data_IF_072565157133
#
_entry.id   IF_072565157133
#
_cell.length_a   1.000
_cell.length_b   1.000
_cell.length_c   1.000
_cell.angle_alpha   90.00
_cell.angle_beta   90.00
_cell.angle_gamma   90.00
#
_symmetry.space_group_name_H-M   'P 1'
#
loop_
_entity.id
_entity.type
_entity.pdbx_description
1 polymer ?
#
# COMPACT_ATOMS: atom_id res chain seq x y z
N UNK A 1 66.37 -40.81 -18.24
CA UNK A 1 65.12 -40.02 -17.86
C UNK A 1 63.86 -40.19 -17.43
N UNK A 2 63.65 -39.38 -16.81
CA UNK A 2 62.53 -39.70 -15.66
C UNK A 2 61.43 -38.44 -15.97
N UNK A 3 60.41 -38.69 -16.31
CA UNK A 3 59.44 -37.75 -16.03
C UNK A 3 58.45 -37.65 -15.23
N UNK A 4 58.60 -36.75 -14.40
CA UNK A 4 57.76 -36.64 -13.36
C UNK A 4 56.27 -36.20 -14.16
N UNK A 5 55.27 -36.56 -13.48
CA UNK A 5 54.02 -36.26 -13.99
C UNK A 5 53.41 -35.71 -12.59
N UNK A 6 53.24 -34.20 -12.64
CA UNK A 6 52.53 -33.53 -11.11
C UNK A 6 51.34 -33.44 -11.62
N UNK A 7 50.45 -34.22 -10.55
CA UNK A 7 48.80 -34.29 -10.38
C UNK A 7 48.34 -33.25 -9.80
N UNK A 8 47.86 -31.99 -10.62
CA UNK A 8 47.56 -30.54 -10.46
C UNK A 8 45.76 -31.53 -9.61
N UNK A 9 46.01 -30.93 -8.10
CA UNK A 9 44.42 -31.52 -7.37
C UNK A 9 43.71 -30.18 -7.59
N UNK A 10 42.69 -30.26 -8.65
CA UNK A 10 41.73 -29.20 -7.96
C UNK A 10 40.96 -29.17 -7.43
N UNK A 11 41.03 -28.43 -5.90
CA UNK A 11 40.10 -28.69 -4.78
C UNK A 11 38.77 -27.53 -5.58
N UNK A 12 37.41 -27.94 -5.53
CA UNK A 12 36.01 -27.59 -5.53
C UNK A 12 35.98 -27.42 -4.24
N UNK A 13 35.41 -26.28 -3.95
CA UNK A 13 34.90 -25.43 -2.96
C UNK A 13 33.94 -25.89 -3.47
N UNK A 14 32.49 -26.80 -2.71
CA UNK A 14 31.51 -26.19 -3.06
C UNK A 14 31.14 -25.27 -2.29
N UNK A 15 30.78 -24.31 -2.25
CA UNK A 15 30.01 -23.07 -1.44
C UNK A 15 28.59 -23.75 -1.13
N UNK A 16 28.43 -24.40 -0.28
CA UNK A 16 26.98 -24.85 0.17
C UNK A 16 26.34 -23.40 0.54
N UNK A 17 25.33 -23.08 -0.16
CA UNK A 17 24.52 -22.27 -0.32
C UNK A 17 23.73 -22.84 0.59
N UNK A 18 23.91 -22.30 2.03
CA UNK A 18 22.53 -22.56 2.84
C UNK A 18 21.43 -21.47 2.70
N UNK A 19 20.52 -22.87 2.26
CA UNK A 19 19.15 -21.96 2.19
C UNK A 19 18.90 -21.29 3.33
N UNK A 20 18.29 -20.31 3.52
CA UNK A 20 17.29 -19.76 4.54
C UNK A 20 16.26 -20.82 4.52
N UNK A 21 15.91 -21.15 5.85
CA UNK A 21 14.74 -21.92 5.91
C UNK A 21 13.40 -20.97 5.60
N UNK A 22 12.66 -21.72 4.39
CA UNK A 22 11.83 -20.43 4.00
C UNK A 22 10.76 -20.13 4.73
N UNK A 23 10.31 -18.82 5.02
CA UNK A 23 9.24 -18.35 5.94
C UNK A 23 8.10 -19.60 5.35
N UNK A 24 7.45 -19.91 6.38
CA UNK A 24 5.86 -20.37 6.99
C UNK A 24 5.34 -20.02 7.53
N UNK A 25 4.22 -19.23 6.53
CA UNK A 25 3.12 -18.85 7.57
C UNK A 25 2.50 -19.21 8.33
N UNK A 26 1.79 -19.25 9.36
CA UNK A 26 1.17 -19.80 10.58
C UNK A 26 -0.29 -19.76 9.56
N UNK A 27 -1.23 -20.46 10.52
CA UNK A 27 -2.87 -20.41 10.24
C UNK A 27 -3.66 -19.18 10.25
N UNK A 28 -3.13 -18.26 11.37
CA UNK A 28 -3.45 -17.16 11.48
C UNK A 28 -3.39 -16.10 10.87
N UNK A 29 -1.91 -16.25 10.11
CA UNK A 29 -1.56 -15.18 9.34
C UNK A 29 -2.38 -15.71 8.25
N UNK A 30 -2.34 -16.79 7.37
CA UNK A 30 -2.91 -17.52 6.15
C UNK A 30 -4.49 -16.49 6.06
N UNK A 31 -5.21 -16.70 7.33
CA UNK A 31 -6.81 -16.33 7.64
C UNK A 31 -6.66 -14.61 7.76
N UNK A 32 -5.08 -14.03 8.17
CA UNK A 32 -5.19 -12.62 8.26
C UNK A 32 -5.14 -12.38 6.69
N UNK A 33 -4.08 -13.10 5.70
CA UNK A 33 -4.24 -12.52 4.58
C UNK A 33 -5.34 -12.35 3.52
N UNK A 34 -6.25 -13.70 3.81
CA UNK A 34 -7.17 -13.87 3.04
C UNK A 34 -8.73 -12.83 3.71
N UNK A 35 -8.61 -12.10 4.90
CA UNK A 35 -9.47 -11.76 5.41
C UNK A 35 -8.98 -10.04 4.77
N UNK A 36 -7.90 -9.71 4.57
CA UNK A 36 -7.21 -8.86 3.90
C UNK A 36 -7.58 -8.44 2.38
N UNK A 37 -7.27 -9.66 1.87
CA UNK A 37 -7.61 -9.78 0.20
C UNK A 37 -9.56 -9.31 0.03
N UNK A 38 -10.20 -9.27 1.17
CA UNK A 38 -11.56 -9.69 1.33
C UNK A 38 -11.60 -7.99 1.04
N UNK A 39 -10.95 -7.38 1.90
CA UNK A 39 -11.12 -5.73 2.36
C UNK A 39 -11.40 -4.81 1.40
N UNK A 40 -10.26 -5.16 0.30
CA UNK A 40 -10.54 -4.01 -0.78
C UNK A 40 -10.07 -2.46 -1.03
N UNK A 41 -10.18 -2.14 -0.18
CA UNK A 41 -10.86 -0.49 0.19
C UNK A 41 -9.88 -0.20 1.26
N UNK A 42 -9.09 0.91 1.44
CA UNK A 42 -8.49 1.39 2.38
C UNK A 42 -8.10 2.59 1.89
N UNK A 43 -8.05 3.39 3.41
CA UNK A 43 -6.82 4.84 3.29
C UNK A 43 -5.84 4.77 3.67
N UNK A 44 -4.70 5.71 2.82
CA UNK A 44 -3.42 5.86 3.24
C UNK A 44 -3.46 7.27 4.52
N UNK A 45 -2.82 7.22 4.85
CA UNK A 45 -2.78 8.61 5.68
C UNK A 45 -1.28 9.20 5.38
N UNK A 46 -0.45 9.97 5.08
CA UNK A 46 0.63 10.95 4.82
C UNK A 46 0.20 12.18 5.81
N UNK A 47 1.16 12.23 7.25
CA UNK A 47 1.02 13.07 7.60
C UNK A 47 2.13 13.23 8.63
N UNK A 48 2.52 14.23 9.50
CA UNK A 48 3.55 14.79 10.37
C UNK A 48 4.26 15.89 10.04
N UNK A 49 5.25 16.10 10.94
CA UNK A 49 5.98 17.61 10.94
C UNK A 49 6.03 17.83 9.31
N UNK A 50 6.48 17.44 8.49
CA UNK A 50 6.67 18.09 7.20
C UNK A 50 5.19 18.94 7.00
N UNK A 51 4.05 18.50 7.22
CA UNK A 51 3.09 19.26 7.15
C UNK A 51 2.78 20.55 6.68
N UNK A 52 3.94 20.84 8.28
CA UNK A 52 4.03 22.82 8.34
C UNK A 52 4.56 23.18 7.44
N UNK A 53 5.11 22.15 6.91
CA UNK A 53 6.12 23.46 5.71
C UNK A 53 5.29 23.32 4.78
N UNK A 54 4.16 22.61 3.87
CA UNK A 54 3.21 22.36 3.37
C UNK A 54 3.53 22.34 1.64
N UNK A 55 4.14 21.52 1.65
CA UNK A 55 5.21 21.22 -0.28
C UNK A 55 5.60 19.64 -0.32
N UNK A 56 4.64 18.83 0.35
CA UNK A 56 4.84 17.47 0.82
C UNK A 56 5.61 16.31 1.68
N UNK A 57 5.97 15.48 1.80
CA UNK A 57 6.46 14.74 2.79
C UNK A 57 7.62 14.79 2.11
N UNK A 58 8.11 14.68 1.36
CA UNK A 58 9.83 14.89 0.68
C UNK A 58 10.02 15.93 1.30
N UNK A 59 9.12 17.23 1.63
CA UNK A 59 9.85 18.86 1.73
C UNK A 59 11.69 18.78 1.84
N UNK A 60 11.80 18.20 3.16
CA UNK A 60 13.46 17.70 3.76
C UNK A 60 14.74 17.72 2.76
N UNK A 61 13.86 16.54 1.90
CA UNK A 61 15.09 16.05 1.15
C UNK A 61 14.70 17.07 -0.19
N UNK A 62 13.82 17.62 -0.80
CA UNK A 62 13.72 18.16 -2.16
C UNK A 62 14.41 19.33 -1.87
N UNK A 63 14.73 19.86 -0.74
CA UNK A 63 14.70 22.24 -0.11
C UNK A 63 16.53 21.06 0.44
N UNK A 64 17.03 20.19 0.54
CA UNK A 64 17.89 19.97 1.15
C UNK A 64 18.45 20.42 2.85
N UNK A 65 17.27 20.85 2.99
CA UNK A 65 16.71 21.44 4.58
C UNK A 65 17.40 20.43 5.62
N UNK A 66 18.65 20.88 6.32
CA UNK A 66 19.58 20.71 7.18
C UNK A 66 18.80 20.14 8.53
N UNK A 67 19.22 19.03 9.07
CA UNK A 67 18.43 18.56 10.58
C UNK A 67 18.43 19.17 11.56
N UNK A 68 19.32 20.91 11.39
CA UNK A 68 19.81 21.60 12.82
C UNK A 68 18.57 22.39 12.15
N UNK A 69 17.72 22.79 11.31
CA UNK A 69 16.96 23.45 10.46
C UNK A 69 15.75 22.81 11.08
N UNK A 70 15.62 21.66 10.01
CA UNK A 70 14.28 20.85 10.43
C UNK A 70 13.84 20.67 11.74
N UNK A 71 14.76 20.02 12.65
CA UNK A 71 14.46 19.84 13.82
C UNK A 71 13.21 20.65 14.46
N UNK A 72 13.42 22.47 14.35
CA UNK A 72 12.52 22.57 14.93
C UNK A 72 11.14 23.26 14.93
N UNK A 73 10.82 22.55 13.47
CA UNK A 73 9.63 22.23 12.97
C UNK A 73 8.43 21.47 14.95
N UNK A 74 9.69 20.82 14.99
CA UNK A 74 8.86 19.79 16.94
C UNK A 74 8.30 21.10 17.82
N UNK A 75 8.36 22.43 17.96
CA UNK A 75 8.27 23.78 18.35
C UNK A 75 7.03 24.50 17.66
N UNK A 76 6.31 23.93 16.44
CA UNK A 76 5.74 24.89 15.67
C UNK A 76 4.57 23.65 15.17
N UNK A 77 4.68 22.21 15.02
CA UNK A 77 3.91 21.14 14.70
C UNK A 77 2.80 21.27 15.86
N UNK A 78 1.52 21.57 15.76
CA UNK A 78 0.60 21.71 16.72
C UNK A 78 -0.81 21.63 16.60
N UNK A 79 -1.11 19.81 15.48
CA UNK A 79 -2.32 19.76 15.63
C UNK A 79 -3.69 19.65 16.21
N UNK A 80 -3.67 20.73 16.55
CA UNK A 80 -5.11 21.03 17.99
C UNK A 80 -6.22 20.39 17.12
N UNK A 81 -6.67 20.59 15.99
CA UNK A 81 -7.97 19.80 15.60
C UNK A 81 -7.42 18.33 14.83
N UNK A 82 -7.21 17.68 14.88
CA UNK A 82 -6.67 16.40 14.51
C UNK A 82 -7.55 15.60 15.68
N UNK A 83 -8.99 15.13 15.18
CA UNK A 83 -9.57 13.63 15.65
C UNK A 83 -9.47 12.70 14.93
N UNK A 84 -9.23 11.51 15.80
CA UNK A 84 -9.27 10.57 14.74
C UNK A 84 -10.41 9.81 14.98
N UNK A 85 -11.52 10.31 15.72
CA UNK A 85 -13.09 9.91 15.20
C UNK A 85 -13.32 10.17 14.22
N UNK A 86 -12.88 11.75 13.51
CA UNK A 86 -13.77 12.30 12.44
C UNK A 86 -12.70 11.29 11.01
N UNK A 87 -11.06 11.12 11.20
CA UNK A 87 -10.76 10.59 10.18
C UNK A 87 -11.50 8.79 10.13
N UNK A 88 -11.19 8.18 11.11
CA UNK A 88 -12.24 6.55 11.09
C UNK A 88 -13.25 6.54 10.85
N UNK A 89 -14.16 8.05 10.87
CA UNK A 89 -15.88 7.95 10.21
C UNK A 89 -15.62 8.43 8.45
N UNK A 90 -14.26 8.93 8.26
CA UNK A 90 -14.30 9.81 7.02
C UNK A 90 -14.06 8.32 6.09
N UNK A 91 -13.17 7.41 6.68
CA UNK A 91 -12.28 5.85 6.47
C UNK A 91 -13.74 5.06 5.74
N UNK A 92 -14.69 5.38 7.18
CA UNK A 92 -15.78 3.92 7.23
C UNK A 92 -16.96 4.80 5.89
N UNK A 93 -17.16 5.82 5.83
CA UNK A 93 -18.35 6.40 5.09
C UNK A 93 -17.43 6.72 3.75
N UNK A 94 -16.50 6.28 3.39
CA UNK A 94 -15.70 6.15 1.98
C UNK A 94 -16.20 4.58 1.65
N UNK A 95 -16.33 3.87 2.87
CA UNK A 95 -16.40 2.28 2.28
C UNK A 95 -15.30 1.18 3.05
N UNK A 96 -14.22 2.55 3.20
CA UNK A 96 -12.83 1.57 3.76
C UNK A 96 -13.18 0.92 4.88
N UNK A 97 -12.14 -0.39 4.72
CA UNK A 97 -12.09 -1.25 5.68
C UNK A 97 -10.74 -1.57 6.93
N UNK A 98 -9.88 -0.24 6.50
CA UNK A 98 -8.57 -0.35 6.56
C UNK A 98 -8.17 0.80 6.30
N UNK A 99 -6.98 1.15 7.69
CA UNK A 99 -6.26 2.77 7.54
C UNK A 99 -4.91 1.91 7.62
N UNK A 100 -4.48 2.37 6.53
CA UNK A 100 -2.51 2.78 6.70
C UNK A 100 -2.19 4.03 7.42
N UNK A 101 -1.31 4.41 8.32
CA UNK A 101 -0.93 5.35 9.15
C UNK A 101 0.12 5.57 8.72
N UNK A 102 0.89 6.95 8.39
CA UNK A 102 2.38 7.29 8.58
C UNK A 102 2.84 6.60 10.30
N UNK A 103 3.26 6.03 10.76
CA UNK A 103 4.05 6.19 11.99
C UNK A 103 5.37 6.62 12.25
N UNK A 104 6.39 6.67 11.31
CA UNK A 104 7.38 7.47 10.90
C UNK A 104 7.67 7.33 9.23
N UNK A 105 7.56 8.57 8.92
CA UNK A 105 8.36 8.50 7.32
C UNK A 105 9.94 8.58 7.54
N UNK A 106 10.65 9.31 6.07
CA UNK A 106 11.68 9.40 5.61
C UNK A 106 12.45 10.29 6.22
N UNK A 107 11.56 11.23 7.01
CA UNK A 107 11.83 12.50 8.04
C UNK A 107 12.37 11.98 9.21
N UNK A 108 12.37 10.88 9.75
CA UNK A 108 12.36 10.32 10.87
C UNK A 108 11.36 10.68 11.99
N UNK A 109 10.84 11.65 11.62
CA UNK A 109 9.27 12.12 12.29
C UNK A 109 8.41 10.73 13.31
N UNK A 110 8.33 10.61 14.48
CA UNK A 110 7.37 9.63 14.85
C UNK A 110 5.98 10.02 15.44
N UNK A 111 5.37 9.40 14.94
CA UNK A 111 3.49 10.06 15.18
C UNK A 111 3.20 9.35 16.28
N UNK A 112 4.02 8.64 17.22
CA UNK A 112 3.93 7.76 18.34
C UNK A 112 4.46 8.19 19.49
N UNK A 113 4.55 7.92 20.72
CA UNK A 113 5.16 8.51 21.78
C UNK A 113 6.13 7.00 21.95
N UNK A 114 7.01 7.01 21.17
CA UNK A 114 7.99 6.13 21.24
C UNK A 114 9.53 6.23 22.15
N UNK A 115 10.00 5.86 22.72
CA UNK A 115 11.23 5.87 23.76
C UNK A 115 12.33 5.99 23.02
N UNK A 116 12.59 6.03 21.94
CA UNK A 116 13.81 5.55 21.20
C UNK A 116 14.09 7.01 20.22
N UNK A 117 13.27 7.61 20.15
CA UNK A 117 13.88 9.08 19.27
C UNK A 117 12.93 10.19 20.45
N UNK A 118 13.61 10.96 20.65
CA UNK A 118 13.08 12.23 21.25
C UNK A 118 12.06 13.49 19.69
N UNK A 119 12.64 13.34 18.63
CA UNK A 119 12.10 13.57 17.47
C UNK A 119 10.46 12.90 17.00
N UNK A 120 9.75 13.14 17.79
CA UNK A 120 8.19 12.80 18.14
C UNK A 120 7.40 13.69 18.42
N UNK A 121 6.27 13.20 17.85
CA UNK A 121 4.44 14.12 18.20
C UNK A 121 4.98 14.57 19.56
N UNK A 122 4.64 13.28 20.46
CA UNK A 122 4.58 13.80 22.15
C UNK A 122 5.69 15.07 22.76
N UNK A 123 6.50 15.37 21.66
CA UNK A 123 7.45 16.59 22.32
C UNK A 123 7.34 17.78 21.70
N UNK A 124 6.32 17.55 20.79
CA UNK A 124 5.62 19.06 20.28
C UNK A 124 4.62 19.68 21.17
N UNK A 125 4.27 21.02 20.95
CA UNK A 125 3.07 21.77 21.68
C UNK A 125 1.81 21.09 21.90
N UNK A 126 1.33 20.18 20.91
CA UNK A 126 0.30 18.71 20.89
C UNK A 126 0.25 18.03 22.26
N UNK A 127 1.86 17.35 22.23
CA UNK A 127 2.05 16.76 23.31
C UNK A 127 0.74 15.51 23.84
N UNK A 128 0.65 15.04 22.36
CA UNK A 128 -0.38 13.68 22.86
C UNK A 128 -0.08 12.62 21.89
N UNK A 129 -0.20 11.51 21.88
CA UNK A 129 -0.19 10.51 21.29
C UNK A 129 -1.25 10.13 20.22
N UNK A 130 -0.69 10.65 18.78
CA UNK A 130 -1.42 10.70 17.33
C UNK A 130 -1.81 8.91 17.26
N UNK A 131 -0.97 8.55 17.00
CA UNK A 131 -1.03 6.29 16.82
C UNK A 131 -2.25 5.94 17.91
N UNK A 132 -2.05 6.17 19.29
CA UNK A 132 -2.54 5.64 20.25
C UNK A 132 -4.07 6.45 20.30
N UNK A 133 -4.32 7.66 19.80
CA UNK A 133 -5.85 7.96 19.50
C UNK A 133 -6.69 7.12 18.67
N UNK A 134 -5.89 7.11 17.10
CA UNK A 134 -6.22 6.75 16.19
C UNK A 134 -6.27 5.15 16.30
N UNK A 135 -5.55 4.48 16.58
CA UNK A 135 -5.51 2.67 17.37
C UNK A 135 -6.71 2.66 17.86
N UNK A 136 -7.04 3.60 19.11
CA UNK A 136 -8.19 2.89 19.29
C UNK A 136 -9.36 3.57 19.39
N UNK A 137 -9.62 3.96 18.21
CA UNK A 137 -10.93 4.82 17.61
C UNK A 137 -10.62 3.70 16.39
N UNK A 138 -10.36 3.18 15.73
CA UNK A 138 -10.26 1.83 14.53
C UNK A 138 -10.69 0.47 15.48
N UNK A 139 -9.63 0.41 16.32
CA UNK A 139 -10.39 -0.45 17.04
C UNK A 139 -11.91 -0.68 17.74
N UNK A 140 -12.53 0.20 18.10
CA UNK A 140 -13.96 0.91 18.60
C UNK A 140 -14.41 0.62 17.36
N UNK A 141 -13.94 1.31 16.26
CA UNK A 141 -15.28 1.24 14.94
C UNK A 141 -14.99 -0.27 13.84
N UNK A 142 -13.96 -0.65 14.97
CA UNK A 142 -13.58 -2.32 13.52
C UNK A 142 -12.93 -2.21 12.56
N UNK A 143 -12.61 -1.22 12.35
CA UNK A 143 -11.26 -0.56 11.06
C UNK A 143 -10.19 -1.29 11.59
N UNK A 144 -9.33 -2.02 10.19
CA UNK A 144 -8.12 -2.28 10.78
C UNK A 144 -6.76 -1.08 10.76
N UNK A 145 -6.46 -1.14 11.31
CA UNK A 145 -4.62 -0.30 11.14
C UNK A 145 -3.86 -1.28 11.12
N UNK A 146 -3.39 -0.36 10.08
CA UNK A 146 -1.70 -0.39 9.52
C UNK A 146 -0.73 0.10 9.99
N UNK A 147 0.31 -0.09 10.06
CA UNK A 147 1.70 1.22 10.02
C UNK A 147 2.53 1.24 9.26
N UNK A 148 2.38 2.38 8.28
CA UNK A 148 3.90 2.52 7.80
C UNK A 148 4.91 2.74 8.37
N UNK A 149 5.94 2.63 8.21
CA UNK A 149 7.29 2.28 8.47
C UNK A 149 8.33 2.52 7.45
N UNK A 150 8.90 3.69 7.45
CA UNK A 150 10.08 4.08 6.39
C UNK A 150 11.49 3.27 6.74
N UNK A 151 11.97 2.19 5.88
CA UNK A 151 13.09 1.63 6.48
C UNK A 151 14.41 2.57 6.28
N UNK A 152 14.45 3.85 5.51
CA UNK A 152 15.16 5.04 5.11
C UNK A 152 14.85 5.57 6.62
N UNK A 153 16.00 6.81 6.60
CA UNK A 153 16.10 7.78 7.53
C UNK A 153 16.96 8.91 7.27
N UNK A 154 16.36 10.17 6.88
CA UNK A 154 17.47 11.76 6.89
C UNK A 154 17.60 12.52 8.15
N UNK A 155 16.82 12.42 8.97
CA UNK A 155 17.60 12.76 10.38
C UNK A 155 18.57 11.96 11.44
N UNK A 156 18.17 10.67 11.48
CA UNK A 156 19.25 10.09 12.24
C UNK A 156 20.74 9.86 11.92
N UNK A 157 21.40 10.12 12.62
CA UNK A 157 22.97 10.08 11.83
C UNK A 157 23.54 8.41 11.91
N UNK A 158 22.65 7.15 12.37
CA UNK A 158 23.25 5.89 12.73
C UNK A 158 22.74 5.81 11.54
N UNK A 159 21.74 6.02 10.69
CA UNK A 159 21.00 5.70 9.28
C UNK A 159 22.75 5.27 8.79
N UNK A 160 22.94 4.61 7.41
CA UNK A 160 23.77 4.67 6.78
C UNK A 160 23.70 4.97 5.54
N UNK A 161 23.76 6.79 5.70
CA UNK A 161 23.52 8.17 4.68
C UNK A 161 24.72 8.02 4.05
N UNK A 162 26.07 7.75 3.87
CA UNK A 162 26.54 7.63 3.21
C UNK A 162 26.59 6.87 1.72
N UNK A 163 26.18 6.07 1.85
CA UNK A 163 25.96 5.09 0.59
C UNK A 163 24.60 5.04 0.28
N UNK A 164 23.14 5.81 0.93
CA UNK A 164 21.62 6.02 0.72
C UNK A 164 21.55 6.78 -0.47
N UNK A 165 20.65 7.34 -1.56
CA UNK A 165 20.67 7.82 -2.56
C UNK A 165 20.17 9.56 -2.27
N UNK A 166 18.99 9.12 -1.06
CA UNK A 166 18.59 10.50 -0.82
C UNK A 166 19.01 11.09 0.32
N UNK A 167 18.19 12.09 1.16
CA UNK A 167 18.59 13.01 2.20
C UNK A 167 20.14 13.41 2.35
N UNK A 168 21.07 13.49 1.60
CA UNK A 168 22.19 13.92 0.94
C UNK A 168 22.63 15.29 1.63
N UNK A 169 21.95 16.55 1.60
CA UNK A 169 21.54 17.78 1.77
C UNK A 169 21.21 18.22 3.36
N UNK A 170 20.73 17.28 3.96
CA UNK A 170 20.62 17.15 5.47
C UNK A 170 21.67 17.64 6.56
N UNK A 171 23.03 17.54 6.31
CA UNK A 171 23.88 17.95 6.50
C UNK A 171 24.60 17.04 7.79
N UNK A 172 24.16 15.86 7.98
CA UNK A 172 24.83 14.70 8.94
C UNK A 172 26.04 15.13 8.88
N UNK A 173 26.96 14.84 9.57
CA UNK A 173 28.47 14.92 9.29
C UNK A 173 29.14 13.66 10.53
N UNK A 174 28.44 12.80 11.17
CA UNK A 174 28.91 11.86 12.11
C UNK A 174 28.71 10.25 11.61
N UNK A 175 29.81 9.65 11.53
CA UNK A 175 29.72 8.18 10.60
C UNK A 175 29.03 7.47 10.93
N UNK A 176 28.04 6.74 10.35
CA UNK A 176 26.85 6.01 10.29
C UNK A 176 26.99 4.59 11.52
N UNK A 177 26.09 4.53 11.97
CA UNK A 177 26.48 3.13 12.60
C UNK A 177 25.11 2.09 12.81
N UNK A 178 24.98 0.95 11.53
CA UNK A 178 24.74 0.48 11.18
C UNK A 178 23.52 -0.31 11.99
N UNK A 179 24.51 -0.72 12.66
CA UNK A 179 23.73 -1.98 13.70
C UNK A 179 23.15 -0.75 14.66
N UNK A 180 23.48 -0.17 15.20
CA UNK A 180 22.36 1.08 15.88
C UNK A 180 21.30 1.39 15.40
N UNK A 181 21.17 1.48 14.21
CA UNK A 181 20.21 1.53 13.68
C UNK A 181 19.28 0.90 13.21
N UNK A 182 19.80 -0.34 13.03
CA UNK A 182 18.81 -1.73 12.75
C UNK A 182 17.94 -2.07 14.19
N UNK A 183 19.19 -1.35 15.52
CA UNK A 183 18.76 -1.90 16.70
C UNK A 183 17.18 -1.00 17.46
N UNK A 184 17.60 0.36 17.00
CA UNK A 184 16.51 1.49 16.97
C UNK A 184 14.98 0.75 16.26
N UNK A 185 15.18 0.12 14.37
CA UNK A 185 14.10 -0.16 14.19
C UNK A 185 13.10 -1.18 15.24
N UNK A 186 13.87 -2.26 15.25
CA UNK A 186 13.59 -3.59 16.25
C UNK A 186 12.92 -2.80 17.55
N UNK A 187 13.72 -2.01 18.11
CA UNK A 187 13.09 -1.48 19.09
C UNK A 187 11.39 -0.52 19.10
N UNK A 188 11.72 0.39 18.31
CA UNK A 188 10.64 0.99 17.44
C UNK A 188 9.45 0.09 17.44
N UNK A 189 9.48 -1.23 15.96
CA UNK A 189 8.88 -2.01 15.89
C UNK A 189 7.79 -2.59 17.08
N UNK A 190 8.78 -2.95 17.95
CA UNK A 190 8.47 -3.58 19.24
C UNK A 190 7.30 -2.64 20.07
N UNK A 191 7.53 -1.38 20.00
CA UNK A 191 6.78 -0.23 20.58
C UNK A 191 5.32 -0.59 19.95
N UNK A 192 5.62 -0.55 18.40
CA UNK A 192 4.23 -0.69 17.60
C UNK A 192 3.72 -1.34 18.31
N UNK A 193 3.90 -2.50 18.33
CA UNK A 193 3.27 -4.34 18.00
C UNK A 193 3.30 -4.72 19.87
N UNK A 194 3.30 -3.57 20.73
CA UNK A 194 3.17 -4.12 22.15
C UNK A 194 2.27 -3.41 22.68
N UNK A 195 2.11 -1.75 22.16
CA UNK A 195 1.64 -0.67 23.30
C UNK A 195 0.31 -0.30 22.14
N UNK A 196 0.05 -0.70 21.09
CA UNK A 196 -1.62 -0.02 20.11
C UNK A 196 -2.15 -1.24 19.84
N UNK A 197 -2.02 -2.33 20.46
CA UNK A 197 -3.28 -3.36 20.78
C UNK A 197 -3.20 -4.34 19.02
N UNK A 198 -4.24 -4.55 18.82
CA UNK A 198 -4.00 -5.23 17.19
C UNK A 198 -3.64 -4.50 16.33
N UNK A 199 -2.70 -4.75 15.99
CA UNK A 199 -1.83 -3.85 14.06
C UNK A 199 -1.97 -5.17 13.11
N UNK A 200 -2.74 -4.92 12.06
CA UNK A 200 -3.06 -5.47 10.73
C UNK A 200 -1.94 -5.86 10.17
N UNK A 201 -1.18 -5.12 10.15
CA UNK A 201 0.19 -4.76 9.39
C UNK A 201 0.91 -3.92 9.43
N UNK A 202 2.64 -3.94 8.58
CA UNK A 202 3.70 -3.15 8.83
C UNK A 202 3.57 -2.66 7.25
N UNK A 203 3.79 -1.84 6.78
CA UNK A 203 3.88 -1.64 5.42
C UNK A 203 5.61 -0.40 5.55
N UNK A 204 6.23 -1.46 5.06
CA UNK A 204 7.52 -0.95 5.11
C UNK A 204 8.23 -0.68 3.76
N UNK A 205 8.64 0.78 3.32
CA UNK A 205 9.15 1.67 2.37
C UNK A 205 10.47 2.31 2.69
N UNK A 206 11.54 2.67 1.32
CA UNK A 206 12.65 2.69 1.53
C UNK A 206 13.84 2.04 1.10
N UNK A 207 13.50 0.65 1.13
CA UNK A 207 14.56 -0.09 0.56
C UNK A 207 15.16 0.38 -0.76
N UNK A 208 14.57 1.11 -1.21
CA UNK A 208 15.22 1.42 -2.72
C UNK A 208 16.27 2.66 -2.53
N UNK A 209 16.39 3.16 -1.10
CA UNK A 209 17.63 3.86 -0.73
C UNK A 209 19.23 3.78 -1.03
N UNK A 210 18.97 2.04 -0.60
CA UNK A 210 20.13 1.51 -0.60
C UNK A 210 20.58 0.62 -2.26
N UNK A 211 19.95 1.02 -2.91
CA UNK A 211 20.10 0.62 -4.30
C UNK A 211 21.38 0.74 -5.12
N UNK A 212 22.32 0.36 -5.98
CA UNK A 212 23.29 0.96 -6.35
C UNK A 212 21.89 1.79 -8.17
N UNK A 213 21.36 1.19 -8.65
CA UNK A 213 19.66 2.28 -9.34
C UNK A 213 18.49 1.31 -9.12
N UNK A 214 17.66 2.21 -9.60
CA UNK A 214 16.36 2.00 -9.59
C UNK A 214 15.69 1.13 -10.47
N UNK A 215 16.74 0.42 -11.42
CA UNK A 215 16.53 -0.69 -12.25
C UNK A 215 16.80 -1.80 -11.76
N UNK A 216 18.06 -2.06 -10.29
CA UNK A 216 17.91 -2.71 -10.38
C UNK A 216 17.18 -4.32 -9.32
N UNK A 217 16.74 -5.35 -9.92
CA UNK A 217 16.31 -6.26 -9.76
C UNK A 217 16.38 -6.82 -8.78
N UNK A 218 17.34 -7.01 -8.14
CA UNK A 218 18.31 -8.26 -7.59
C UNK A 218 17.96 -8.13 -6.10
N UNK A 219 17.34 -7.16 -5.26
CA UNK A 219 17.46 -6.89 -3.78
C UNK A 219 18.47 -6.95 -3.14
N UNK A 220 19.66 -6.35 -4.07
CA UNK A 220 21.15 -6.03 -3.66
C UNK A 220 21.07 -4.97 -2.91
N UNK A 221 20.93 -4.97 -1.79
CA UNK A 221 21.40 -3.63 -0.96
C UNK A 221 22.39 -3.50 -0.57
N UNK A 222 23.13 -2.16 -1.06
CA UNK A 222 24.45 -1.60 -0.04
C UNK A 222 24.39 -2.03 1.44
N UNK A 223 23.63 -2.20 2.24
CA UNK A 223 23.05 -2.64 3.61
C UNK A 223 22.46 -4.08 3.81
N UNK A 224 22.81 -4.37 4.83
CA UNK A 224 22.13 -6.19 5.01
C UNK A 224 20.95 -5.24 6.15
N UNK A 225 19.57 -5.70 5.41
CA UNK A 225 18.40 -4.66 6.52
C UNK A 225 18.13 -6.05 7.34
N UNK A 226 18.49 -6.95 7.45
CA UNK A 226 18.08 -8.35 8.40
C UNK A 226 16.74 -8.32 8.65
N UNK A 227 16.34 -8.56 7.11
CA UNK A 227 14.87 -8.85 6.98
C UNK A 227 14.26 -9.89 7.72
N UNK A 228 15.29 -11.17 7.81
CA UNK A 228 14.89 -12.31 8.36
C UNK A 228 14.26 -12.33 9.77
N UNK A 229 15.07 -11.63 10.68
CA UNK A 229 14.80 -11.00 12.00
C UNK A 229 13.98 -9.69 12.57
N UNK A 230 13.37 -8.86 11.13
CA UNK A 230 12.51 -7.98 11.81
C UNK A 230 11.43 -8.96 11.50
N UNK A 231 11.21 -9.21 9.96
CA UNK A 231 10.28 -10.02 10.14
C UNK A 231 10.04 -11.11 10.81
N UNK A 232 10.88 -12.15 11.07
CA UNK A 232 10.25 -12.80 12.47
C UNK A 232 10.20 -12.21 13.80
N UNK A 233 10.66 -10.94 14.23
CA UNK A 233 10.28 -10.12 15.67
C UNK A 233 8.28 -10.01 15.18
N UNK A 234 8.12 -9.70 14.34
CA UNK A 234 6.99 -8.71 13.90
C UNK A 234 5.89 -10.06 14.22
N UNK A 235 6.19 -11.30 13.23
CA UNK A 235 5.32 -11.87 13.70
C UNK A 235 5.45 -12.65 14.45
N UNK A 236 6.30 -12.84 15.58
CA UNK A 236 6.41 -13.65 16.49
C UNK A 236 5.58 -12.77 18.04
N UNK A 237 5.32 -11.35 17.69
CA UNK A 237 5.14 -10.43 18.30
C UNK A 237 3.56 -10.25 18.12
N UNK A 238 2.86 -10.59 16.96
CA UNK A 238 1.86 -10.40 16.25
C UNK A 238 1.70 -11.40 15.12
N UNK A 239 1.12 -12.50 15.11
CA UNK A 239 1.49 -13.74 14.15
C UNK A 239 0.59 -13.06 12.93
N UNK A 240 -0.68 -12.09 13.38
CA UNK A 240 -2.44 -11.95 12.24
C UNK A 240 -1.32 -10.52 11.59
N UNK A 241 -0.24 -9.97 12.17
CA UNK A 241 0.22 -9.13 11.65
C UNK A 241 0.83 -9.06 10.32
N UNK A 242 0.52 -8.82 9.10
CA UNK A 242 0.76 -8.93 7.91
C UNK A 242 1.88 -7.94 7.56
N UNK A 243 2.93 -8.44 6.53
CA UNK A 243 3.91 -7.62 5.99
C UNK A 243 4.26 -7.54 4.76
N UNK A 244 4.01 -6.04 4.37
CA UNK A 244 4.91 -5.46 2.88
C UNK A 244 5.80 -4.34 2.92
N UNK A 245 6.77 -4.69 1.81
CA UNK A 245 7.56 -3.95 1.47
C UNK A 245 7.32 -3.41 0.56
N UNK A 246 7.68 -1.57 0.26
CA UNK A 246 7.42 -1.05 -1.05
C UNK A 246 9.09 -0.96 -2.05
N UNK A 247 9.33 -2.04 -2.05
CA UNK A 247 10.39 -2.42 -2.50
C UNK A 247 10.99 -2.42 -4.40
N UNK A 248 9.69 -2.28 -4.60
CA UNK A 248 9.08 -2.66 -6.20
C UNK A 248 9.39 -3.99 -6.82
N UNK A 249 9.79 -5.11 -6.08
CA UNK A 249 10.24 -6.62 -6.44
C UNK A 249 9.38 -7.43 -6.18
N UNK A 250 8.87 -8.46 -6.45
CA UNK A 250 8.51 -9.82 -5.92
C UNK A 250 8.62 -10.06 -4.43
N UNK A 251 7.88 -10.43 -3.63
CA UNK A 251 7.76 -10.37 -2.32
C UNK A 251 8.73 -11.28 -2.02
N UNK A 252 9.94 -11.29 -0.84
CA UNK A 252 10.79 -12.01 0.05
C UNK A 252 10.27 -13.07 1.00
N UNK A 253 11.05 -14.31 1.22
CA UNK A 253 10.10 -14.82 2.36
C UNK A 253 10.04 -13.81 3.64
N UNK A 254 8.87 -14.13 4.50
CA UNK A 254 8.09 -13.15 5.71
C UNK A 254 7.30 -11.96 4.60
N UNK A 255 7.58 -11.56 3.79
CA UNK A 255 6.40 -10.92 3.49
C UNK A 255 4.97 -11.87 2.95
N UNK A 256 3.87 -10.84 3.67
CA UNK A 256 2.24 -11.36 3.58
C UNK A 256 1.97 -10.74 2.05
N UNK A 257 1.83 -10.08 1.55
CA UNK A 257 1.07 -9.16 0.60
C UNK A 257 2.23 -8.42 -0.11
N UNK A 258 2.21 -7.82 -1.43
CA UNK A 258 2.80 -7.13 -2.49
C UNK A 258 2.22 -6.16 -2.85
N UNK A 259 2.36 -5.07 -2.64
CA UNK A 259 2.70 -4.02 -2.55
C UNK A 259 3.10 -2.83 -4.23
N UNK A 260 2.18 -2.00 -4.69
CA UNK A 260 2.38 -1.36 -5.91
C UNK A 260 1.95 -0.14 -5.87
N UNK A 261 2.97 0.51 -6.13
CA UNK A 261 2.84 2.29 -6.14
C UNK A 261 2.41 3.26 -7.33
N UNK A 262 1.57 3.49 -7.22
CA UNK A 262 0.57 4.47 -8.30
C UNK A 262 0.73 3.74 -9.57
N UNK A 263 0.16 2.19 -9.49
CA UNK A 263 0.32 1.79 -10.55
C UNK A 263 -0.46 0.05 -10.43
N UNK A 264 -1.49 -0.21 -10.90
CA UNK A 264 -2.42 -1.29 -10.52
C UNK A 264 -1.05 -2.20 -11.31
N UNK A 265 -1.31 -3.58 -10.70
CA UNK A 265 -0.92 -5.01 -11.10
C UNK A 265 -0.81 -5.35 -12.39
N UNK A 266 0.41 -5.66 -12.68
CA UNK A 266 0.76 -5.97 -14.19
C UNK A 266 0.77 -4.46 -15.03
N UNK A 267 0.65 -3.49 -14.69
CA UNK A 267 1.30 -2.02 -15.29
C UNK A 267 2.63 -1.77 -14.95
N UNK A 268 3.25 -0.72 -15.53
CA UNK A 268 4.41 0.08 -15.17
C UNK A 268 4.54 1.35 -15.99
N UNK A 269 3.72 1.96 -15.93
CA UNK A 269 3.25 3.56 -15.87
C UNK A 269 4.39 4.74 -15.45
N UNK A 270 4.62 4.36 -14.15
CA UNK A 270 5.80 4.82 -13.56
C UNK A 270 6.97 5.06 -13.10
N UNK A 271 7.17 3.62 -13.54
CA UNK A 271 8.89 3.30 -13.38
C UNK A 271 8.99 2.50 -12.64
N UNK A 272 8.28 2.61 -11.47
CA UNK A 272 8.85 1.77 -10.35
C UNK A 272 8.49 0.51 -10.09
N UNK A 273 8.60 -0.52 -10.87
CA UNK A 273 8.46 -2.06 -11.38
C UNK A 273 6.76 -2.11 -11.30
N UNK A 274 6.34 -3.48 -11.13
CA UNK A 274 5.30 -3.99 -11.32
C UNK A 274 4.37 -4.39 -12.16
N UNK A 275 5.08 -4.69 -12.99
CA UNK A 275 5.04 -5.81 -14.64
C UNK A 275 5.00 -7.15 -13.45
N UNK A 276 6.02 -7.49 -13.11
CA UNK A 276 5.98 -8.96 -12.17
C UNK A 276 4.98 -9.44 -10.75
N UNK A 277 3.80 -10.00 -11.21
CA UNK A 277 2.78 -10.12 -9.87
C UNK A 277 3.19 -11.51 -9.21
N UNK A 278 2.98 -11.14 -8.29
CA UNK A 278 3.39 -12.87 -6.89
C UNK A 278 2.26 -13.69 -6.65
N UNK A 279 2.02 -14.88 -6.10
CA UNK A 279 0.80 -14.93 -5.71
C UNK A 279 0.32 -15.04 -4.39
N UNK A 280 0.67 -13.71 -3.67
CA UNK A 280 0.33 -12.91 -2.53
C UNK A 280 -0.98 -12.40 -2.83
N UNK A 281 -1.60 -11.97 -1.23
CA UNK A 281 -2.45 -10.74 -1.75
C UNK A 281 -1.98 -9.46 -2.19
N UNK A 282 -2.97 -8.94 -2.99
CA UNK A 282 -1.83 -7.79 -3.87
C UNK A 282 -2.57 -6.26 -3.25
N UNK A 283 -1.66 -5.38 -2.99
CA UNK A 283 -2.50 -4.38 -3.02
C UNK A 283 -1.86 -3.10 -3.86
N UNK A 284 -2.69 -1.91 -4.76
CA UNK A 284 -2.09 -0.93 -4.88
C UNK A 284 -2.38 0.67 -4.10
N UNK A 285 -1.38 1.32 -4.39
CA UNK A 285 -1.58 2.78 -3.75
C UNK A 285 -1.19 3.47 -4.47
N UNK A 286 -2.52 4.95 -4.69
CA UNK A 286 -2.83 5.92 -5.10
C UNK A 286 -2.75 7.44 -4.57
N UNK A 287 -2.60 8.59 -4.65
CA UNK A 287 -3.05 9.58 -4.04
C UNK A 287 -4.82 10.24 -5.05
N UNK A 288 -4.86 11.08 -3.82
CA UNK A 288 -6.48 11.34 -4.26
C UNK A 288 -5.92 13.18 -5.37
N UNK A 289 -4.53 13.60 -5.04
CA UNK A 289 -4.07 14.57 -5.52
C UNK A 289 -2.84 14.47 -5.83
N UNK A 290 -1.45 15.04 -6.86
CA UNK A 290 -0.25 14.57 -7.10
C UNK A 290 0.44 14.23 -5.79
N UNK A 291 0.30 14.49 -4.89
CA UNK A 291 1.31 14.36 -3.78
C UNK A 291 0.89 13.55 -2.69
N UNK A 292 1.90 12.78 -1.84
CA UNK A 292 1.38 11.91 -1.05
C UNK A 292 1.02 13.03 0.68
N UNK A 293 2.09 13.56 1.41
CA UNK A 293 1.91 14.65 1.91
C UNK A 293 0.66 15.75 1.46
N UNK A 294 0.31 16.79 2.88
CA UNK A 294 -0.07 17.76 2.56
C UNK A 294 0.84 18.77 1.76
N UNK A 295 0.22 19.35 0.13
CA UNK A 295 0.97 20.23 -0.61
C UNK A 295 -0.04 21.20 -0.90
N UNK A 296 -0.29 22.71 -0.23
CA UNK A 296 -0.94 23.83 -0.55
C UNK A 296 -0.83 24.22 -2.15
N UNK A 297 -0.30 24.39 -2.74
CA UNK A 297 -0.42 24.26 -4.25
C UNK A 297 -0.58 23.25 -5.00
N UNK A 298 -1.19 21.99 -4.34
CA UNK A 298 -1.52 20.96 -5.47
C UNK A 298 -2.85 20.83 -5.42
N UNK A 299 -3.67 21.16 -6.51
CA UNK A 299 -5.10 21.09 -6.93
C UNK A 299 -5.55 20.62 -7.59
N UNK A 300 -4.67 19.52 -8.16
CA UNK A 300 -5.12 18.61 -9.19
C UNK A 300 -5.49 17.38 -8.70
N UNK A 301 -7.14 17.75 -8.55
CA UNK A 301 -7.61 16.21 -7.98
C UNK A 301 -8.17 15.55 -8.83
N UNK A 302 -8.38 14.20 -8.63
CA UNK A 302 -8.88 12.93 -9.30
C UNK A 302 -10.46 13.58 -8.91
N UNK A 303 -11.21 13.09 -9.98
CA UNK A 303 -12.61 12.56 -9.75
C UNK A 303 -13.09 12.02 -9.06
N UNK A 304 -14.43 11.84 -8.85
CA UNK A 304 -14.95 10.61 -8.01
C UNK A 304 -15.04 9.68 -9.13
N UNK A 305 -15.41 10.21 -10.20
CA UNK A 305 -15.36 8.70 -11.67
C UNK A 305 -13.82 7.96 -11.91
N UNK A 306 -12.55 8.87 -11.61
CA UNK A 306 -11.22 8.44 -11.84
C UNK A 306 -11.05 7.22 -10.32
N UNK A 307 -11.42 7.75 -9.39
CA UNK A 307 -11.02 7.09 -8.09
C UNK A 307 -11.87 5.42 -7.94
N UNK A 308 -13.45 6.08 -8.50
CA UNK A 308 -13.88 4.91 -8.44
C UNK A 308 -13.35 3.50 -9.65
N UNK A 309 -13.24 4.14 -10.57
CA UNK A 309 -12.63 3.29 -11.89
C UNK A 309 -11.12 2.65 -11.66
N UNK A 310 -10.72 3.39 -10.71
CA UNK A 310 -9.38 2.67 -10.29
C UNK A 310 -9.60 1.96 -8.81
N UNK A 311 -10.33 1.64 -8.53
CA UNK A 311 -10.75 0.97 -7.20
C UNK A 311 -11.35 -0.19 -7.73
N UNK A 312 -12.42 -0.39 -8.76
CA UNK A 312 -13.09 -1.50 -9.92
C UNK A 312 -11.65 -2.27 -10.58
N UNK A 313 -10.87 -1.07 -11.34
CA UNK A 313 -9.85 -1.71 -11.79
C UNK A 313 -8.71 -2.71 -10.80
N UNK A 314 -8.55 -2.17 -9.63
CA UNK A 314 -7.74 -2.63 -8.68
C UNK A 314 -8.46 -4.38 -8.40
N UNK A 315 -9.35 -4.33 -8.30
CA UNK A 315 -10.63 -5.47 -7.59
C UNK A 315 -10.65 -6.50 -8.69
N UNK A 316 -10.72 -6.41 -9.59
CA UNK A 316 -10.61 -6.74 -10.96
C UNK A 316 -9.56 -7.46 -11.28
N UNK A 317 -8.47 -7.14 -10.69
CA UNK A 317 -6.63 -7.34 -11.12
C UNK A 317 -6.62 -8.13 -9.52
N UNK A 318 -7.46 -8.26 -8.57
CA UNK A 318 -7.33 -8.85 -7.98
C UNK A 318 -7.13 -8.45 -6.64
N UNK A 319 -6.27 -6.69 -6.45
CA UNK A 319 -5.85 -5.84 -5.58
C UNK A 319 -6.89 -5.07 -4.58
N UNK A 320 -6.34 -4.59 -3.31
CA UNK A 320 -6.79 -4.07 -3.06
C UNK A 320 -6.42 -2.38 -3.55
N UNK A 321 -7.12 -1.45 -2.95
CA UNK A 321 -6.85 -0.49 -3.27
C UNK A 321 -6.57 0.65 -1.94
N UNK A 322 -5.16 1.21 -1.51
CA UNK A 322 -5.09 2.21 -0.74
C UNK A 322 -5.45 3.60 -1.09
N UNK A 323 -6.26 4.43 -0.82
CA UNK A 323 -6.28 5.81 -1.45
C UNK A 323 -5.59 6.69 0.01
N UNK A 324 -5.15 7.06 -0.72
CA UNK A 324 -4.19 8.21 0.18
C UNK A 324 -4.57 9.21 0.30
N UNK A 325 -4.93 10.32 1.91
CA UNK A 325 -5.03 11.79 2.08
C UNK A 325 -3.91 12.06 2.77
N UNK A 326 -3.61 13.64 2.04
CA UNK A 326 -2.51 14.19 2.95
C UNK A 326 -3.01 15.13 3.90
N UNK A 327 -3.15 15.31 5.12
CA UNK A 327 -4.21 16.31 6.00
C UNK A 327 -3.18 17.46 6.26
N UNK A 328 -4.02 18.24 6.21
CA UNK A 328 -3.43 19.61 7.11
C UNK A 328 -2.46 19.53 8.28
N UNK A 329 -1.25 20.70 8.26
CA UNK A 329 -0.61 20.46 9.86
C UNK A 329 -1.75 20.65 11.25
N UNK A 330 -2.44 21.33 10.97
CA UNK A 330 -3.65 21.35 12.15
C UNK A 330 -4.22 19.76 12.60
N UNK A 331 -4.35 18.93 11.83
CA UNK A 331 -4.58 17.84 11.70
C UNK A 331 -6.20 17.53 10.65
N UNK A 332 -6.42 18.58 10.19
CA UNK A 332 -7.48 18.03 9.53
C UNK A 332 -7.23 17.76 7.98
N UNK A 333 -8.43 16.67 7.74
CA UNK A 333 -8.45 16.27 6.42
C UNK A 333 -9.02 17.78 5.42
N UNK A 334 -8.29 17.42 3.97
CA UNK A 334 -8.70 18.51 3.09
C UNK A 334 -10.42 18.35 2.92
N UNK A 335 -11.31 19.95 2.43
CA UNK A 335 -12.72 19.36 2.62
C UNK A 335 -12.95 18.69 1.09
N UNK A 336 -11.84 19.47 0.72
CA UNK A 336 -12.12 18.41 -1.31
C UNK A 336 -11.52 16.92 -1.10
N UNK A 337 -10.79 16.57 -0.43
CA UNK A 337 -11.01 14.85 0.21
C UNK A 337 -12.12 14.74 0.58
N UNK A 338 -12.50 14.76 1.66
CA UNK A 338 -13.24 14.27 2.46
C UNK A 338 -14.96 14.28 1.54
N UNK A 339 -15.52 15.52 0.92
CA UNK A 339 -16.58 15.55 0.09
C UNK A 339 -16.26 14.76 -1.28
N UNK A 340 -15.23 14.28 -1.72
CA UNK A 340 -15.02 13.18 -2.94
C UNK A 340 -15.06 12.21 -2.27
N UNK A 341 -14.34 11.48 -1.59
CA UNK A 341 -14.85 10.50 -0.62
C UNK A 341 -15.91 10.03 -0.07
N UNK A 342 -16.94 10.79 0.49
CA UNK A 342 -18.39 10.86 0.84
C UNK A 342 -19.16 10.53 -0.43
N UNK A 343 -18.53 10.82 -1.49
CA UNK A 343 -19.18 10.72 -3.15
C UNK A 343 -18.99 9.16 -3.23
N UNK A 344 -17.71 8.80 -3.23
CA UNK A 344 -17.26 7.62 -3.49
C UNK A 344 -18.27 6.75 -2.42
N UNK A 345 -18.02 7.30 -1.10
CA UNK A 345 -19.20 5.94 -0.05
C UNK A 345 -20.45 5.78 -0.90
N UNK A 346 -21.27 7.02 -1.22
CA UNK A 346 -22.61 6.58 -1.80
C UNK A 346 -22.23 5.73 -2.76
N UNK A 347 -21.40 5.28 -4.22
CA UNK A 347 -21.63 4.49 -4.64
C UNK A 347 -21.04 3.28 -3.80
N UNK A 348 -19.66 3.25 -2.92
CA UNK A 348 -20.12 1.81 -2.67
C UNK A 348 -21.21 1.27 -1.63
N UNK A 349 -21.97 1.97 -1.08
CA UNK A 349 -23.44 1.82 -0.58
C UNK A 349 -24.29 1.14 -1.35
N UNK A 350 -23.92 1.03 -2.45
CA UNK A 350 -24.58 0.29 -3.57
C UNK A 350 -24.01 -0.46 -4.02
N UNK A 351 -23.03 -0.64 -4.37
CA UNK A 351 -22.04 -1.64 -5.27
C UNK A 351 -20.75 -2.00 -4.63
N UNK A 352 -20.81 -2.04 -2.79
CA UNK A 352 -19.95 -2.78 -2.16
C UNK A 352 -19.77 -3.91 -2.46
N UNK A 353 -20.87 -5.19 -2.81
CA UNK A 353 -20.77 -6.40 -3.01
C UNK A 353 -20.75 -6.97 -3.90
N UNK A 354 -20.05 -6.26 -5.08
CA UNK A 354 -19.07 -6.69 -6.51
C UNK A 354 -17.69 -6.16 -6.54
N UNK A 355 -17.47 -5.74 -4.99
CA UNK A 355 -16.09 -5.26 -5.02
C UNK A 355 -15.54 -5.96 -3.65
N UNK A 356 -16.08 -6.51 -2.76
CA UNK A 356 -15.54 -6.51 -1.03
C UNK A 356 -15.74 -8.19 -1.41
N UNK A 357 -15.12 -8.98 -0.67
CA UNK A 357 -15.14 -10.30 -0.42
C UNK A 357 -15.06 -11.01 -2.05
N UNK A 358 -14.64 -10.58 -3.19
CA UNK A 358 -14.35 -10.75 -4.25
C UNK A 358 -12.76 -11.28 -4.45
N UNK A 359 -13.04 -11.97 -5.59
CA UNK A 359 -11.84 -11.77 -6.51
C UNK A 359 -11.59 -11.58 -8.09
N UNK A 360 -10.65 -11.10 -8.46
CA UNK A 360 -10.56 -10.46 -9.86
C UNK A 360 -9.74 -11.75 -10.37
N UNK A 361 -9.00 -11.33 -11.61
CA UNK A 361 -7.93 -11.97 -12.27
C UNK A 361 -9.04 -13.42 -12.96
N UNK A 362 -10.46 -13.01 -13.23
CA UNK A 362 -10.79 -14.57 -13.69
C UNK A 362 -10.69 -14.23 -15.42
N UNK A 363 -10.58 -13.54 -16.01
CA UNK A 363 -9.95 -12.87 -17.40
C UNK A 363 -9.12 -11.74 -17.17
N UNK A 364 -8.18 -11.54 -18.03
CA UNK A 364 -7.31 -10.82 -17.87
C UNK A 364 -8.16 -9.46 -18.12
N UNK A 365 -7.93 -7.71 -17.62
CA UNK A 365 -8.69 -6.94 -17.72
C UNK A 365 -8.83 -6.47 -19.19
N UNK A 366 -9.95 -5.87 -19.85
CA UNK A 366 -10.42 -5.83 -20.97
C UNK A 366 -10.30 -4.34 -21.02
N UNK A 367 -10.66 -3.55 -22.40
CA UNK A 367 -10.29 -2.10 -22.67
C UNK A 367 -11.72 -1.71 -22.09
N UNK A 368 -12.70 -2.66 -22.19
CA UNK A 368 -14.22 -1.37 -21.37
C UNK A 368 -13.95 -2.17 -20.13
N UNK A 369 -13.23 -2.56 -19.21
CA UNK A 369 -13.31 -2.98 -17.73
C UNK A 369 -12.70 -4.23 -17.61
N UNK A 370 -13.38 -5.14 -16.44
CA UNK A 370 -12.73 -6.24 -15.46
C UNK A 370 -14.04 -6.81 -15.16
N UNK A 371 -13.53 -7.78 -14.81
CA UNK A 371 -14.37 -9.14 -13.81
C UNK A 371 -14.21 -9.38 -12.33
N UNK A 372 -15.06 -9.41 -11.56
CA UNK A 372 -14.64 -9.88 -10.00
C UNK A 372 -15.98 -10.77 -9.67
N UNK A 373 -15.44 -11.52 -8.99
CA UNK A 373 -16.39 -12.98 -8.68
C UNK A 373 -16.43 -12.95 -7.26
N UNK A 374 -17.39 -13.13 -6.70
CA UNK A 374 -17.35 -14.14 -5.08
C UNK A 374 -18.23 -15.04 -5.33
N UNK A 375 -18.08 -16.41 -4.14
CA UNK A 375 -18.82 -17.45 -4.23
C UNK A 375 -19.96 -17.81 -5.21
N UNK A 376 -21.11 -16.89 -5.20
CA UNK A 376 -22.01 -17.02 -6.26
C UNK A 376 -22.40 -16.21 -7.23
N UNK A 377 -21.53 -15.44 -7.44
CA UNK A 377 -21.65 -14.52 -8.59
C UNK A 377 -20.45 -14.00 -9.17
N UNK A 378 -20.53 -13.67 -10.66
CA UNK A 378 -19.75 -12.94 -11.35
C UNK A 378 -20.24 -11.38 -11.41
N UNK A 379 -19.18 -10.89 -11.42
CA UNK A 379 -19.89 -8.66 -11.67
C UNK A 379 -18.86 -8.87 -13.02
N UNK A 380 -19.21 -8.15 -14.19
CA UNK A 380 -18.84 -7.72 -15.09
C UNK A 380 -19.06 -6.27 -15.08
N UNK A 381 -17.95 -5.55 -15.01
CA UNK A 381 -17.84 -4.09 -14.68
C UNK A 381 -17.40 -3.49 -16.10
N UNK A 382 -18.21 -2.44 -16.33
CA UNK A 382 -17.91 -1.41 -17.66
C UNK A 382 -17.63 -0.22 -17.33
N UNK A 383 -16.48 -0.04 -17.43
CA UNK A 383 -16.03 1.15 -17.29
C UNK A 383 -15.66 2.06 -18.12
N UNK A 384 -15.79 1.71 -19.24
CA UNK A 384 -15.10 2.49 -20.78
C UNK A 384 -15.41 1.85 -22.07
N UNK A 385 -16.66 1.80 -22.28
CA UNK A 385 -16.86 1.49 -23.75
C UNK A 385 -16.32 1.96 -24.43
N UNK A 386 -15.95 1.94 -25.62
CA UNK A 386 -15.10 2.79 -26.68
C UNK A 386 -15.74 2.97 -27.97
N UNK A 387 -15.76 1.23 -28.56
CA UNK A 387 -16.65 0.92 -29.68
C UNK A 387 -17.83 0.54 -30.02
N UNK A 388 -18.71 0.95 -30.86
CA UNK A 388 -20.12 0.86 -31.48
C UNK A 388 -20.59 -0.53 -30.99
N UNK A 389 -20.11 -1.13 -30.72
CA UNK A 389 -20.63 -3.08 -31.01
C UNK A 389 -21.43 -3.04 -29.93
N UNK A 390 -22.88 -3.42 -30.50
CA UNK A 390 -24.19 -3.15 -29.88
C UNK A 390 -23.27 -4.74 -28.59
N UNK A 391 -22.92 -5.50 -28.43
CA UNK A 391 -22.16 -6.56 -27.45
C UNK A 391 -20.87 -6.15 -26.76
N UNK A 392 -20.57 -6.75 -25.50
CA UNK A 392 -19.23 -7.09 -24.75
C UNK A 392 -18.86 -8.86 -25.72
N UNK A 393 -17.55 -8.98 -25.61
CA UNK A 393 -16.97 -9.86 -26.01
C UNK A 393 -15.71 -10.03 -24.86
N UNK A 394 -16.31 -11.75 -23.95
CA UNK A 394 -15.42 -12.00 -23.16
C UNK A 394 -14.51 -13.03 -23.61
N UNK A 395 -13.33 -12.92 -24.40
CA UNK A 395 -13.19 -14.64 -24.57
C UNK A 395 -12.62 -15.48 -23.84
N UNK A 396 -12.59 -16.21 -24.19
CA UNK A 396 -11.95 -17.70 -22.99
C UNK A 396 -12.57 -17.84 -21.59
N UNK A 397 -13.65 -17.56 -21.67
CA UNK A 397 -15.04 -17.70 -20.75
C UNK A 397 -15.47 -18.81 -20.35
N UNK A 398 -14.85 -19.69 -18.97
CA UNK A 398 -14.81 -21.05 -18.78
C UNK A 398 -16.34 -21.04 -17.90
N UNK A 399 -16.65 -20.69 -17.25
CA UNK A 399 -17.86 -20.63 -16.60
C UNK A 399 -18.79 -20.56 -16.82
N UNK A 400 -19.72 -21.15 -16.57
CA UNK A 400 -20.99 -21.54 -16.72
C UNK A 400 -21.99 -20.43 -16.57
N UNK A 401 -22.90 -19.68 -17.71
CA UNK A 401 -24.00 -18.62 -16.76
C UNK A 401 -25.32 -19.15 -17.50
N UNK A 402 -25.83 -18.90 -16.24
CA UNK A 402 -27.22 -19.10 -16.37
C UNK A 402 -28.29 -17.98 -16.52
N UNK A 403 -28.13 -17.25 -15.76
CA UNK A 403 -28.38 -15.71 -16.09
C UNK A 403 -27.48 -14.55 -16.22
N UNK A 404 -28.15 -13.72 -16.70
CA UNK A 404 -27.63 -12.15 -16.91
C UNK A 404 -28.53 -11.24 -16.53
N UNK A 405 -28.15 -10.20 -15.50
CA UNK A 405 -29.29 -9.18 -14.98
C UNK A 405 -28.34 -7.80 -14.63
N UNK A 406 -28.49 -6.60 -15.16
CA UNK A 406 -27.72 -5.42 -14.44
C UNK A 406 -28.78 -5.17 -13.26
N UNK A 407 -26.89 -5.56 -12.20
CA UNK A 407 -27.08 -5.39 -11.06
C UNK A 407 -28.04 -4.83 -10.12
N UNK A 408 -27.75 -3.21 -10.98
CA UNK A 408 -29.27 -1.99 -10.18
C UNK A 408 -29.98 -2.56 -10.86
N UNK A 409 -31.23 -2.73 -10.31
CA UNK A 409 -32.40 -2.66 -11.23
C UNK A 409 -33.03 -4.21 -11.58
N UNK A 410 -31.83 -5.20 -10.91
CA UNK A 410 -32.25 -6.54 -11.93
C UNK A 410 -32.90 -7.12 -13.27
N UNK A 411 -32.68 -6.09 -14.12
CA UNK A 411 -33.08 -6.15 -15.79
C UNK A 411 -32.27 -7.14 -16.06
N UNK A 412 -33.02 -7.69 -17.04
CA UNK A 412 -32.52 -9.15 -17.74
C UNK A 412 -31.93 -8.39 -18.46
N UNK A 413 -30.47 -8.69 -19.37
CA UNK A 413 -29.23 -8.83 -20.20
C UNK A 413 -29.10 -10.16 -21.00
N UNK A 414 -29.76 -9.80 -22.59
CA UNK A 414 -29.09 -10.99 -23.89
C UNK A 414 -28.13 -11.45 -23.25
N UNK A 415 -27.54 -12.84 -23.50
CA UNK A 415 -26.14 -13.38 -23.66
C UNK A 415 -26.23 -14.36 -24.25
N UNK A 416 -25.30 -14.77 -24.64
CA UNK A 416 -24.88 -16.29 -25.70
C UNK A 416 -23.27 -16.72 -25.42
N UNK A 417 -23.46 -18.07 -24.89
CA UNK A 417 -22.13 -18.55 -24.71
C UNK A 417 -21.95 -19.62 -25.62
N UNK A 418 -20.54 -19.39 -26.32
CA UNK A 418 -19.85 -20.39 -27.32
C UNK A 418 -18.22 -20.77 -26.55
N UNK A 419 -17.80 -21.75 -27.49
CA UNK A 419 -17.11 -22.55 -26.86
C UNK A 419 -15.83 -21.02 -27.08
N UNK A 420 -15.65 -20.05 -27.62
CA UNK A 420 -14.81 -18.79 -28.10
C UNK A 420 -15.06 -17.79 -27.01
N UNK A 421 -15.99 -17.92 -26.06
CA UNK A 421 -15.94 -16.96 -25.02
C UNK A 421 -17.38 -16.97 -24.83
N UNK A 422 -17.71 -16.01 -24.21
CA UNK A 422 -19.58 -15.43 -23.41
C UNK A 422 -19.74 -13.98 -24.38
N UNK A 423 -20.58 -13.47 -25.14
CA UNK A 423 -21.76 -12.32 -26.00
C UNK A 423 -22.21 -11.96 -24.01
N UNK A 424 -22.51 -10.50 -24.55
CA UNK A 424 -23.23 -9.96 -23.68
C UNK A 424 -23.75 -8.54 -24.31
N UNK A 425 -25.01 -8.68 -24.31
CA UNK A 425 -25.59 -7.81 -25.55
C UNK A 425 -25.72 -6.67 -24.91
N UNK A 426 -25.96 -5.24 -25.41
CA UNK A 426 -25.78 -4.34 -25.10
C UNK A 426 -27.15 -3.04 -25.37
N UNK A 427 -27.85 -3.87 -25.92
CA UNK A 427 -29.29 -3.36 -27.11
C UNK A 427 -30.15 -3.05 -25.86
N UNK A 428 -30.30 -1.48 -26.30
CA UNK A 428 -31.50 -0.98 -24.77
C UNK A 428 -31.12 -0.84 -24.01
N UNK A 429 -29.89 -1.05 -23.42
CA UNK A 429 -29.34 -0.53 -22.32
C UNK A 429 -28.14 0.60 -22.04
N UNK A 430 -28.83 1.60 -21.02
CA UNK A 430 -28.28 2.70 -21.26
C UNK A 430 -26.90 2.21 -20.04
N UNK A 431 -25.76 3.10 -20.62
CA UNK A 431 -24.48 2.78 -19.52
C UNK A 431 -24.57 3.54 -18.78
N UNK A 432 -23.73 3.41 -17.72
CA UNK A 432 -23.19 4.28 -16.44
C UNK A 432 -22.42 4.78 -16.82
N UNK A 433 -22.13 6.05 -16.79
CA UNK A 433 -20.54 6.87 -17.33
C UNK A 433 -18.98 6.63 -15.92
N UNK A 434 -19.87 5.55 -15.06
CA UNK A 434 -18.99 5.28 -13.88
C UNK A 434 -18.87 4.09 -13.74
N UNK A 435 -19.76 3.09 -13.91
CA UNK A 435 -19.66 1.73 -13.86
C UNK A 435 -21.09 1.08 -14.12
N UNK A 436 -21.44 0.09 -15.06
CA UNK A 436 -21.98 -0.36 -15.36
C UNK A 436 -21.95 -1.77 -15.30
N UNK A 437 -22.54 -2.01 -14.28
CA UNK A 437 -22.26 -3.70 -13.68
C UNK A 437 -23.85 -4.83 -14.12
N UNK A 438 -22.83 -5.59 -14.85
CA UNK A 438 -23.93 -6.83 -14.95
C UNK A 438 -23.63 -8.04 -13.97
N UNK A 439 -24.41 -8.25 -13.37
CA UNK A 439 -24.53 -9.56 -12.31
C UNK A 439 -24.70 -10.94 -13.70
N UNK A 440 -23.55 -12.41 -13.21
CA UNK A 440 -24.22 -13.62 -14.05
C UNK A 440 -24.03 -14.24 -12.84
N UNK A 441 -25.12 -15.25 -12.81
CA UNK A 441 -25.17 -15.98 -12.19
C UNK A 441 -25.01 -17.67 -12.78
#
# INVERSE_FOLDING_TARGET
>A
MNRLFILLLTTFVVSTIVAQPGYTPSKENLEARTKFQDMKFGMFIHWGASSVLAQGEWVMNNRNIRVDEYKNLIRVFNPIDFDAKEWVATAKNAGMQYITFITRHHDGFSNFDTKQSDWKITNTPYAKDALKQLADECHKQGIKLFCYYSLLDWYRTDYQYETGKTGKGTGRKAKSDWNSYIAFMKAQLTELLTNYGDIAGIWFDGHWDQLDNDQDKTLQAKVNWHYDEIYSLIHRLQPKCLISNNHHLLPIPGEDFQAFEKDLPGINTTGFGGADISKLPLETCETMNDAWGYNVTDRKYKTVKQLIQYLVNAAGRNANFLLNVGPKPNGVIQKEFTDTLAAVGKWMQQNASTIRGTRGDIVPAQDWGVITKNTSSMFVHILNKKDNNPYLFIPQFTGKVNTAVLFNGKTPVKFKQQPEGLFIYLDGIKLNDIDTIIQLN
#
